data_IF_498551920122
#
_entry.id   IF_498551920122
#
_cell.length_a   1.000
_cell.length_b   1.000
_cell.length_c   1.000
_cell.angle_alpha   90.00
_cell.angle_beta   90.00
_cell.angle_gamma   90.00
#
_symmetry.space_group_name_H-M   'P 1'
#
loop_
_entity.id
_entity.type
_entity.pdbx_description
1 polymer ?
#
# COMPACT_ATOMS: atom_id res chain seq x y z
N UNK A 1 9.82 25.63 21.37
CA UNK A 1 8.69 24.96 21.85
C UNK A 1 9.51 23.50 20.85
N UNK A 2 8.33 23.97 19.75
CA UNK A 2 8.41 23.11 18.80
C UNK A 2 9.58 22.36 18.15
N UNK A 3 10.67 23.02 17.81
CA UNK A 3 12.11 22.49 17.76
C UNK A 3 12.33 21.53 18.93
N UNK A 4 11.96 21.34 19.82
CA UNK A 4 12.25 20.12 21.10
C UNK A 4 11.62 18.53 20.85
N UNK A 5 10.39 19.11 20.25
CA UNK A 5 9.45 18.23 20.05
C UNK A 5 9.26 17.27 18.43
N UNK A 6 10.48 17.81 17.75
CA UNK A 6 10.60 17.83 16.55
C UNK A 6 10.04 16.42 16.14
N UNK A 7 10.47 15.38 16.59
CA UNK A 7 10.99 13.37 16.05
C UNK A 7 9.14 13.44 16.57
N UNK A 8 8.03 14.07 17.75
CA UNK A 8 6.57 13.63 17.53
C UNK A 8 5.79 13.67 16.38
N UNK A 9 6.45 14.98 15.22
CA UNK A 9 5.52 15.42 14.55
C UNK A 9 6.01 14.37 12.88
N UNK A 10 5.10 13.78 12.15
CA UNK A 10 5.25 13.23 10.92
C UNK A 10 5.73 14.27 9.79
N UNK A 11 6.96 15.09 9.39
CA UNK A 11 7.48 15.78 9.16
C UNK A 11 8.32 15.06 7.81
N UNK A 12 7.79 13.70 7.46
CA UNK A 12 8.09 13.06 6.59
C UNK A 12 9.82 12.94 6.08
N UNK A 13 10.66 13.21 6.79
CA UNK A 13 11.83 12.76 6.76
C UNK A 13 12.42 11.43 7.80
N UNK A 14 10.79 10.60 8.59
CA UNK A 14 11.55 9.44 9.09
C UNK A 14 10.23 8.53 8.67
N UNK A 15 10.94 6.95 7.93
CA UNK A 15 10.59 5.98 7.73
C UNK A 15 9.33 6.16 8.79
N UNK A 16 7.85 5.78 8.16
CA UNK A 16 6.70 5.40 9.20
C UNK A 16 6.76 3.68 9.96
N UNK A 17 7.85 2.80 9.53
CA UNK A 17 8.09 1.65 9.95
C UNK A 17 9.55 1.24 10.47
N UNK A 18 9.76 2.64 11.48
CA UNK A 18 10.95 2.78 11.98
C UNK A 18 10.79 1.96 13.11
N UNK A 19 9.51 1.81 13.72
CA UNK A 19 8.92 1.48 15.02
C UNK A 19 8.87 0.05 14.94
N UNK A 20 10.00 -1.26 15.39
CA UNK A 20 9.86 -2.33 15.67
C UNK A 20 9.27 -3.19 16.72
N UNK A 21 9.00 -4.13 16.55
CA UNK A 21 8.24 -5.08 17.61
C UNK A 21 6.18 -4.95 17.35
N UNK A 22 6.34 -4.49 16.81
CA UNK A 22 4.57 -4.47 16.35
C UNK A 22 3.84 -4.97 15.41
N UNK A 23 4.73 -6.38 15.05
CA UNK A 23 4.12 -7.00 13.85
C UNK A 23 3.45 -7.59 14.20
N UNK A 24 2.17 -8.10 13.40
CA UNK A 24 1.06 -8.54 13.54
C UNK A 24 1.01 -9.61 12.51
N UNK A 25 0.95 -10.43 12.93
CA UNK A 25 0.30 -11.90 12.68
C UNK A 25 -1.17 -12.53 11.64
N UNK A 26 -1.47 -11.87 11.10
CA UNK A 26 -3.13 -12.71 10.69
C UNK A 26 -3.12 -13.86 9.90
N UNK A 27 -4.18 -14.46 10.24
CA UNK A 27 -5.23 -16.10 10.04
C UNK A 27 -6.03 -15.55 9.07
N UNK A 28 -6.48 -16.24 8.33
CA UNK A 28 -7.55 -16.58 7.34
C UNK A 28 -8.50 -17.46 8.04
N UNK A 29 -9.95 -17.60 7.74
CA UNK A 29 -10.89 -18.34 8.69
C UNK A 29 -11.10 -19.17 7.24
N UNK A 30 -10.54 -19.35 6.16
CA UNK A 30 -10.59 -19.96 5.01
C UNK A 30 -9.53 -20.64 5.05
N UNK A 31 -9.57 -22.01 3.92
CA UNK A 31 -8.60 -22.75 3.74
C UNK A 31 -8.44 -22.97 2.17
N UNK A 32 -7.47 -23.16 2.01
CA UNK A 32 -7.11 -23.42 0.36
C UNK A 32 -7.94 -24.64 -0.27
N UNK A 33 -8.33 -24.31 -1.43
CA UNK A 33 -7.98 -23.31 -2.55
C UNK A 33 -9.26 -21.43 -2.22
N UNK A 34 -8.25 -20.83 -2.27
CA UNK A 34 -8.82 -19.51 -1.89
C UNK A 34 -10.19 -19.16 -2.73
N UNK A 35 -11.25 -18.55 -2.15
CA UNK A 35 -12.17 -18.27 -3.13
C UNK A 35 -12.03 -17.02 -4.66
N UNK A 36 -12.22 -17.51 -5.49
CA UNK A 36 -11.66 -16.58 -6.81
C UNK A 36 -11.65 -15.31 -7.09
N UNK A 37 -12.53 -14.64 -5.81
CA UNK A 37 -12.43 -13.46 -5.39
C UNK A 37 -11.26 -12.36 -4.98
N UNK A 38 -10.30 -13.40 -4.35
CA UNK A 38 -9.32 -13.21 -4.17
C UNK A 38 -8.24 -13.49 -4.92
N UNK A 39 -8.87 -13.91 -6.32
CA UNK A 39 -7.72 -13.39 -7.46
C UNK A 39 -8.23 -12.88 -8.47
N UNK A 40 -8.68 -11.79 -8.23
CA UNK A 40 -9.13 -10.80 -9.37
C UNK A 40 -8.07 -10.30 -10.23
N UNK A 41 -8.47 -9.92 -11.25
CA UNK A 41 -7.01 -9.13 -12.12
C UNK A 41 -7.60 -7.71 -11.65
N UNK A 42 -6.42 -6.41 -12.03
CA UNK A 42 -6.81 -5.34 -11.65
C UNK A 42 -8.00 -4.94 -12.71
N UNK A 43 -8.37 -3.74 -12.44
CA UNK A 43 -9.76 -3.10 -13.63
C UNK A 43 -8.44 -2.74 -14.42
N UNK A 44 -9.10 -2.76 -15.53
CA UNK A 44 -8.92 -1.71 -16.80
C UNK A 44 -8.49 0.05 -16.40
N UNK A 45 -7.50 0.32 -16.32
CA UNK A 45 -7.57 1.68 -15.81
C UNK A 45 -7.39 2.70 -17.01
N UNK A 46 -7.46 3.96 -17.06
CA UNK A 46 -7.18 4.84 -17.92
C UNK A 46 -5.78 5.38 -17.73
N UNK A 47 -5.57 5.84 -18.85
CA UNK A 47 -3.54 6.14 -18.77
C UNK A 47 -3.97 7.43 -17.41
N UNK A 48 -4.94 8.49 -17.64
CA UNK A 48 -4.38 9.05 -16.19
C UNK A 48 -4.46 8.90 -14.86
N UNK A 49 -5.48 7.37 -14.57
CA UNK A 49 -5.72 6.85 -13.71
C UNK A 49 -4.51 6.37 -13.13
N UNK A 50 -3.69 5.58 -14.05
CA UNK A 50 -2.22 4.69 -14.31
C UNK A 50 -1.21 5.59 -13.92
N UNK A 51 -1.33 6.69 -14.42
CA UNK A 51 -0.36 7.74 -13.72
C UNK A 51 -0.42 7.81 -12.31
N UNK A 52 -1.86 8.59 -11.43
CA UNK A 52 -2.06 9.03 -10.53
C UNK A 52 -1.89 7.57 -9.34
N UNK A 53 -1.84 6.67 -9.95
CA UNK A 53 -1.66 5.11 -9.59
C UNK A 53 0.22 4.81 -9.44
N UNK A 54 0.56 5.01 -9.99
CA UNK A 54 1.92 5.11 -10.31
C UNK A 54 2.99 5.95 -8.75
N UNK A 55 2.33 7.42 -9.15
CA UNK A 55 2.50 8.23 -8.21
C UNK A 55 2.55 8.07 -6.95
N UNK A 56 1.04 7.40 -6.43
CA UNK A 56 1.45 6.86 -5.28
C UNK A 56 1.70 5.46 -4.86
N UNK A 57 2.19 4.61 -5.61
CA UNK A 57 2.89 3.31 -5.42
C UNK A 57 3.98 3.71 -5.02
N UNK A 58 4.86 4.64 -5.90
CA UNK A 58 6.17 5.08 -5.76
C UNK A 58 6.48 6.04 -4.42
N UNK A 59 5.24 6.75 -4.06
CA UNK A 59 5.37 7.18 -2.63
C UNK A 59 5.33 6.38 -1.36
N UNK A 60 4.55 4.80 -1.69
CA UNK A 60 4.44 4.33 -0.48
C UNK A 60 6.05 3.19 -0.96
N UNK A 61 6.56 2.99 -1.52
CA UNK A 61 7.95 2.44 -1.59
C UNK A 61 9.07 3.13 -1.00
N UNK A 62 8.70 4.48 -1.50
CA UNK A 62 9.84 5.62 -0.54
C UNK A 62 10.03 5.46 0.76
N UNK A 63 8.42 5.34 1.34
CA UNK A 63 7.72 5.23 3.08
C UNK A 63 8.45 4.08 3.28
N UNK A 64 8.71 3.00 2.66
CA UNK A 64 8.98 1.29 3.33
C UNK A 64 7.51 0.88 3.69
N UNK A 65 6.66 1.34 2.81
CA UNK A 65 5.18 0.85 3.59
C UNK A 65 4.93 -0.03 2.78
N UNK A 66 5.09 -0.09 1.41
CA UNK A 66 4.90 -1.22 0.33
C UNK A 66 6.23 -1.52 0.04
N UNK A 67 6.16 -3.29 -0.55
CA UNK A 67 7.52 -3.51 -1.39
C UNK A 67 7.34 -4.22 -2.35
N UNK A 68 8.24 -4.33 -3.61
CA UNK A 68 7.41 -5.14 -4.54
C UNK A 68 8.53 -6.70 -4.24
N UNK A 69 7.48 -7.52 -4.86
CA UNK A 69 7.51 -8.81 -4.55
C UNK A 69 8.46 -9.31 -5.65
N UNK A 70 9.31 -10.48 -5.10
CA UNK A 70 10.65 -11.13 -5.90
C UNK A 70 10.02 -12.02 -7.41
N UNK A 71 10.92 -12.23 -8.11
CA UNK A 71 10.07 -13.04 -8.95
C UNK A 71 9.70 -14.54 -8.98
N UNK A 72 10.34 -14.66 -7.76
CA UNK A 72 9.97 -16.64 -7.18
C UNK A 72 9.14 -16.30 -6.36
N UNK A 73 8.51 -14.72 -5.85
CA UNK A 73 7.32 -15.04 -4.56
C UNK A 73 5.94 -15.52 -5.06
N UNK A 74 5.72 -16.18 -4.43
CA UNK A 74 4.45 -16.86 -5.30
C UNK A 74 3.13 -15.80 -4.48
N UNK A 75 2.27 -15.32 -5.42
CA UNK A 75 1.12 -14.20 -4.60
C UNK A 75 0.10 -15.08 -4.51
N UNK A 76 -0.63 -15.47 -3.46
CA UNK A 76 -1.87 -16.31 -3.14
C UNK A 76 -2.81 -15.62 -2.96
N UNK A 77 -3.01 -14.58 -2.89
CA UNK A 77 -4.21 -13.39 -2.66
C UNK A 77 -3.77 -12.44 -3.50
N UNK A 78 -4.99 -11.95 -3.93
CA UNK A 78 -4.63 -10.38 -4.94
C UNK A 78 -5.91 -9.78 -4.73
N UNK A 79 -5.72 -8.34 -5.00
CA UNK A 79 -7.04 -7.95 -4.85
C UNK A 79 -7.18 -6.83 -5.38
N UNK A 80 -8.38 -6.12 -6.74
CA UNK A 80 -7.99 -5.02 -7.83
C UNK A 80 -7.81 -3.83 -6.73
N UNK A 81 -7.05 -2.98 -7.07
CA UNK A 81 -6.53 -1.53 -6.03
C UNK A 81 -7.39 -0.57 -7.17
N UNK A 82 -8.45 0.36 -6.40
CA UNK A 82 -9.41 1.49 -7.27
C UNK A 82 -8.27 2.63 -6.92
N UNK A 83 -9.25 3.65 -7.70
CA UNK A 83 -8.81 4.60 -7.33
C UNK A 83 -9.92 5.57 -7.20
N UNK A 84 -9.75 6.39 -6.35
CA UNK A 84 -11.27 7.50 -5.90
C UNK A 84 -10.59 9.27 -6.28
N UNK A 85 -11.63 9.91 -6.74
CA UNK A 85 -11.54 11.19 -6.49
C UNK A 85 -12.15 12.24 -5.90
N UNK A 86 -11.46 12.98 -5.33
CA UNK A 86 -12.05 13.78 -4.12
C UNK A 86 -11.21 15.11 -4.21
N UNK A 87 -12.20 16.53 -4.67
CA UNK A 87 -11.55 18.15 -4.51
C UNK A 87 -10.31 17.99 -5.25
N UNK A 88 -10.19 17.16 -6.29
CA UNK A 88 -9.10 17.11 -7.39
C UNK A 88 -7.75 16.42 -7.20
N UNK A 89 -8.31 15.71 -6.03
CA UNK A 89 -7.37 14.66 -5.45
C UNK A 89 -7.56 13.28 -5.64
N UNK A 90 -6.74 12.63 -6.11
CA UNK A 90 -6.61 11.19 -6.37
C UNK A 90 -6.52 10.19 -4.73
N UNK A 91 -6.61 9.17 -5.00
CA UNK A 91 -6.45 8.19 -3.42
C UNK A 91 -6.46 6.73 -3.73
N UNK A 92 -5.33 5.52 -3.32
CA UNK A 92 -5.78 4.52 -3.51
C UNK A 92 -6.84 4.24 -2.98
N UNK A 93 -7.73 3.14 -3.05
CA UNK A 93 -8.56 2.06 -2.58
C UNK A 93 -8.24 0.59 -2.50
#
# INVERSE_FOLDING_TARGET
MLRKIRPAFSIGEEPLGKIGGHDIELYMDVEKPYPPILRRPPYPESLETGKEIEKHINKLLDMDVIRKMGNNEKVEIMTAVLITWNDGKSRLC
#
